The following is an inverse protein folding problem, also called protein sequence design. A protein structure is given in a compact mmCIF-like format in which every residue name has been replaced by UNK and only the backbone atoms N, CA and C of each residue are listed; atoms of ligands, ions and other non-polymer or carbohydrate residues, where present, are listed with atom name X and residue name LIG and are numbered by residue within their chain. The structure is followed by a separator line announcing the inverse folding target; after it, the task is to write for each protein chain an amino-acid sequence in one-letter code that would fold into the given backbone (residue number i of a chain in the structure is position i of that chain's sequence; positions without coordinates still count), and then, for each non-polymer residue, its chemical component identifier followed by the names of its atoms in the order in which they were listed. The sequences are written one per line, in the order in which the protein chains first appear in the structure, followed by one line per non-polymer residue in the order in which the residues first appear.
data_IF_015145574145
#
_entry.id   IF_015145574145
#
_cell.length_a   1.000
_cell.length_b   1.000
_cell.length_c   1.000
_cell.angle_alpha   90.00
_cell.angle_beta   90.00
_cell.angle_gamma   90.00
#
_symmetry.space_group_name_H-M   'P 1'
#
loop_
_entity.id
_entity.type
_entity.pdbx_description
1 polymer ?
#
# COMPACT_ATOMS: atom_id res chain seq x y z
N UNK A 1 -9.81 -25.12 0.16
CA UNK A 1 -10.14 -24.33 -1.01
C UNK A 1 -8.83 -24.75 -1.60
N UNK A 2 -8.75 -24.43 -3.17
CA UNK A 2 -7.68 -25.40 -3.91
C UNK A 2 -6.05 -24.64 -3.71
N UNK A 3 -5.33 -24.95 -3.80
CA UNK A 3 -3.92 -25.26 -4.45
C UNK A 3 -4.23 -24.97 -5.15
N UNK A 4 -3.71 -23.92 -6.31
CA UNK A 4 -4.05 -23.68 -7.83
C UNK A 4 -4.79 -22.60 -8.29
N UNK A 5 -4.87 -21.65 -7.87
CA UNK A 5 -5.24 -20.19 -7.70
C UNK A 5 -4.49 -19.44 -8.37
N UNK A 6 -3.98 -18.91 -9.64
CA UNK A 6 -3.67 -18.25 -10.28
C UNK A 6 -3.49 -16.20 -9.13
N UNK A 7 -4.44 -16.55 -8.93
CA UNK A 7 -4.19 -15.49 -8.20
C UNK A 7 -5.09 -15.37 -6.49
N UNK A 8 -4.66 -14.86 -5.32
CA UNK A 8 -5.08 -15.26 -4.26
C UNK A 8 -5.66 -14.02 -3.86
N UNK A 9 -7.02 -14.28 -3.42
CA UNK A 9 -7.60 -13.31 -2.70
C UNK A 9 -8.02 -13.27 -1.09
N UNK A 10 -7.41 -11.97 -0.47
CA UNK A 10 -7.06 -11.89 0.90
C UNK A 10 -8.36 -10.81 1.24
N UNK A 11 -9.13 -11.57 2.18
CA UNK A 11 -9.97 -10.29 2.75
C UNK A 11 -9.29 -9.52 3.68
N UNK A 12 -10.03 -8.13 3.52
CA UNK A 12 -9.69 -6.80 4.41
C UNK A 12 -10.26 -7.21 5.85
N UNK A 13 -10.25 -7.41 6.88
CA UNK A 13 -11.13 -6.92 7.87
C UNK A 13 -10.83 -5.74 8.50
N UNK A 14 -11.86 -5.08 9.02
CA UNK A 14 -12.02 -3.59 9.90
C UNK A 14 -10.92 -3.85 11.71
N UNK A 15 -10.38 -5.37 11.62
CA UNK A 15 -9.86 -5.54 12.98
C UNK A 15 -10.14 -7.00 13.45
N UNK A 16 -9.78 -7.42 14.81
CA UNK A 16 -9.49 -8.39 14.97
C UNK A 16 -10.78 -8.66 16.25
N UNK A 17 -11.71 -8.49 16.46
CA UNK A 17 -12.67 -8.20 17.45
C UNK A 17 -13.47 -9.56 17.13
N UNK A 18 -13.64 -10.53 18.29
CA UNK A 18 -14.24 -10.94 18.22
C UNK A 18 -15.77 -11.49 17.71
N UNK A 19 -16.65 -11.95 16.79
CA UNK A 19 -18.18 -11.82 16.06
C UNK A 19 -17.85 -12.24 15.22
N UNK A 20 -18.99 -11.84 14.46
CA UNK A 20 -19.54 -12.29 13.25
C UNK A 20 -18.74 -12.58 12.33
N UNK A 21 -18.34 -11.37 11.64
CA UNK A 21 -17.12 -11.33 10.38
C UNK A 21 -15.85 -12.07 10.25
N UNK A 22 -15.23 -12.21 11.98
CA UNK A 22 -13.89 -13.36 12.20
C UNK A 22 -14.67 -14.63 12.35
N UNK A 23 -15.68 -14.75 12.89
CA UNK A 23 -15.84 -15.81 12.61
C UNK A 23 -16.29 -16.53 11.95
N UNK A 24 -17.07 -16.02 10.22
CA UNK A 24 -17.14 -16.22 9.09
C UNK A 24 -15.74 -16.41 8.75
N UNK A 25 -14.76 -15.81 8.64
CA UNK A 25 -13.11 -16.00 7.63
C UNK A 25 -12.88 -17.32 8.46
N UNK A 26 -12.79 -17.34 9.66
CA UNK A 26 -12.48 -18.95 10.20
C UNK A 26 -13.43 -20.16 9.62
N UNK A 27 -14.66 -20.05 9.95
CA UNK A 27 -15.09 -20.83 9.28
C UNK A 27 -15.33 -20.73 7.61
N UNK A 28 -14.82 -20.41 6.94
CA UNK A 28 -14.29 -20.15 5.52
C UNK A 28 -13.26 -20.47 5.02
N UNK A 29 -12.25 -20.31 6.23
CA UNK A 29 -10.99 -20.20 6.27
C UNK A 29 -10.09 -19.72 5.31
N UNK A 30 -10.56 -18.48 5.45
CA UNK A 30 -10.00 -17.08 4.33
C UNK A 30 -8.50 -16.68 5.01
N UNK A 31 -7.89 -16.30 3.94
CA UNK A 31 -6.92 -15.55 4.27
C UNK A 31 -7.16 -13.90 4.51
N UNK A 32 -6.67 -13.49 5.80
CA UNK A 32 -7.20 -12.13 6.42
C UNK A 32 -5.91 -11.13 6.38
N UNK A 33 -6.58 -9.83 5.93
CA UNK A 33 -5.70 -8.58 5.89
C UNK A 33 -5.86 -7.83 7.00
N UNK A 34 -5.19 -7.32 8.21
CA UNK A 34 -5.79 -5.84 8.70
C UNK A 34 -4.85 -4.78 8.69
N UNK A 35 -5.39 -3.71 9.28
CA UNK A 35 -5.02 -2.59 9.43
C UNK A 35 -3.97 -2.12 10.23
N UNK A 36 -2.72 -2.16 10.44
CA UNK A 36 -2.17 -1.58 12.02
C UNK A 36 -2.92 -0.56 12.51
N UNK A 37 -3.58 0.47 11.98
CA UNK A 37 -4.73 1.33 12.50
C UNK A 37 -5.68 0.63 13.48
N UNK A 38 -6.15 -0.59 12.78
CA UNK A 38 -7.36 -1.78 13.77
C UNK A 38 -6.98 -1.43 14.99
N UNK A 39 -5.20 -1.48 15.07
CA UNK A 39 -4.68 -2.37 16.31
C UNK A 39 -4.29 -0.81 16.93
N UNK A 40 -4.77 0.21 16.95
CA UNK A 40 -4.38 1.95 17.35
C UNK A 40 -4.94 1.66 18.97
N UNK A 41 -4.01 2.06 19.84
CA UNK A 41 -4.94 2.77 21.09
C UNK A 41 -4.51 4.22 21.03
N UNK A 42 -5.82 4.85 21.12
CA UNK A 42 -5.97 6.36 20.95
C UNK A 42 -6.35 7.35 21.94
N UNK A 43 -5.89 8.10 22.92
CA UNK A 43 -6.24 8.88 24.02
C UNK A 43 -6.39 10.03 23.60
N UNK A 44 -7.57 10.54 24.52
CA UNK A 44 -8.48 12.20 24.22
C UNK A 44 -7.52 12.99 24.45
N UNK A 45 -6.95 14.08 24.10
CA UNK A 45 -6.25 15.22 25.09
C UNK A 45 -6.96 16.73 24.14
N UNK A 46 -6.78 17.73 25.15
CA UNK A 46 -7.45 18.75 24.28
C UNK A 46 -6.83 19.36 23.06
N UNK A 47 -7.49 19.42 22.13
CA UNK A 47 -7.20 20.01 20.64
C UNK A 47 -6.75 18.35 19.65
N UNK A 48 -6.76 17.35 20.17
CA UNK A 48 -7.23 15.68 19.44
C UNK A 48 -6.72 14.53 19.81
N UNK A 49 -6.72 14.20 19.19
CA UNK A 49 -6.01 12.25 19.84
C UNK A 49 -4.41 11.75 19.46
N UNK A 50 -4.26 11.68 20.67
CA UNK A 50 -3.05 11.46 20.19
C UNK A 50 -2.83 9.51 20.35
N UNK A 51 -1.55 9.12 19.81
CA UNK A 51 -1.58 7.81 19.34
C UNK A 51 -0.81 7.49 21.00
N UNK A 52 -1.21 5.92 21.57
CA UNK A 52 -1.02 5.34 23.11
C UNK A 52 -0.76 3.97 22.49
N UNK A 53 0.25 3.62 21.47
CA UNK A 53 0.52 2.58 21.77
C UNK A 53 -0.48 1.32 20.79
N UNK A 54 -0.32 0.47 20.76
CA UNK A 54 -0.93 -1.16 20.60
C UNK A 54 -1.71 -2.02 21.28
N UNK A 55 -2.66 -2.43 20.72
CA UNK A 55 -4.05 -3.20 21.30
C UNK A 55 -3.28 -4.96 20.55
N UNK A 56 -2.52 -5.10 21.52
CA UNK A 56 -1.39 -6.70 21.23
C UNK A 56 -2.49 -7.75 21.53
N UNK A 57 -3.11 -8.08 23.07
CA UNK A 57 -4.33 -8.68 23.23
C UNK A 57 -5.18 -8.80 22.03
N UNK A 58 -5.24 -8.35 21.08
CA UNK A 58 -6.25 -8.73 19.92
C UNK A 58 -5.76 -9.44 19.37
N UNK A 59 -4.89 -9.74 19.24
CA UNK A 59 -3.96 -10.74 18.56
C UNK A 59 -4.43 -12.03 18.86
N UNK A 60 -4.92 -12.11 19.79
CA UNK A 60 -5.27 -13.74 20.50
C UNK A 60 -6.57 -14.46 19.68
N UNK A 61 -7.57 -13.43 18.95
CA UNK A 61 -8.48 -13.42 18.26
C UNK A 61 -7.78 -14.06 17.08
N UNK A 62 -6.99 -14.32 16.44
CA UNK A 62 -6.28 -14.58 15.43
C UNK A 62 -6.05 -16.01 15.17
N UNK A 63 -6.28 -16.87 16.14
CA UNK A 63 -6.57 -17.92 16.00
C UNK A 63 -7.94 -18.62 14.89
N UNK A 64 -7.44 -19.92 14.57
CA UNK A 64 -8.05 -20.42 13.65
C UNK A 64 -8.60 -19.64 11.98
N UNK A 65 -7.85 -18.25 11.70
CA UNK A 65 -7.31 -18.30 10.73
C UNK A 65 -6.94 -18.84 9.86
N UNK A 66 -6.72 -19.01 8.35
CA UNK A 66 -6.31 -19.58 7.32
C UNK A 66 -4.31 -18.65 7.69
N UNK A 67 -4.56 -17.46 7.67
CA UNK A 67 -3.11 -16.66 7.37
C UNK A 67 -3.78 -14.87 7.65
N UNK A 68 -2.94 -14.64 8.65
CA UNK A 68 -2.74 -13.23 8.44
C UNK A 68 -2.12 -12.15 8.16
N UNK A 69 -2.67 -11.11 7.34
CA UNK A 69 -1.20 -10.18 6.23
C UNK A 69 -1.68 -9.07 7.44
N UNK A 70 -0.42 -7.82 7.45
CA UNK A 70 -0.64 -6.72 8.16
C UNK A 70 -0.40 -5.54 7.18
N UNK A 71 -1.37 -4.72 6.87
CA UNK A 71 -1.21 -3.17 6.41
C UNK A 71 -1.09 -2.36 7.28
N UNK A 72 0.24 -1.56 6.48
CA UNK A 72 0.68 -0.45 7.48
C UNK A 72 -0.54 0.79 8.15
N UNK A 73 -1.19 0.87 7.07
CA UNK A 73 -2.40 1.92 7.17
C UNK A 73 -2.01 3.35 6.95
N UNK A 74 -1.23 3.26 5.73
CA UNK A 74 -0.79 4.42 5.58
C UNK A 74 -2.01 5.78 5.33
N UNK A 75 -2.94 4.84 3.86
CA UNK A 75 -3.67 6.03 3.49
C UNK A 75 -4.55 6.13 4.79
N UNK A 76 -5.24 5.60 5.64
CA UNK A 76 -5.90 5.83 6.88
C UNK A 76 -5.17 6.92 8.21
N UNK A 77 -3.68 7.10 7.87
CA UNK A 77 -3.37 7.82 8.44
C UNK A 77 -2.83 9.15 8.11
N UNK A 78 -2.69 9.35 6.67
CA UNK A 78 -2.52 10.64 5.95
C UNK A 78 -4.04 11.14 6.24
N UNK A 79 -5.26 10.55 5.65
CA UNK A 79 -6.71 10.95 5.77
C UNK A 79 -7.04 11.45 7.11
N UNK A 80 -6.34 11.06 7.85
CA UNK A 80 -7.47 10.73 9.46
C UNK A 80 -6.39 11.41 10.51
N UNK A 81 -5.51 11.34 10.65
CA UNK A 81 -4.04 11.74 11.38
C UNK A 81 -3.04 12.32 10.98
N UNK A 82 -3.15 13.19 9.83
CA UNK A 82 -2.29 13.57 8.90
C UNK A 82 -0.99 13.22 8.72
N UNK A 83 -0.41 11.75 8.94
CA UNK A 83 0.68 11.42 8.85
C UNK A 83 0.65 10.21 9.73
N UNK A 84 1.98 9.61 9.50
CA UNK A 84 2.27 8.44 10.88
C UNK A 84 2.36 8.82 12.08
N UNK A 85 1.43 8.60 13.16
CA UNK A 85 1.53 8.82 14.76
C UNK A 85 1.91 8.67 15.56
N UNK A 86 2.83 7.11 14.79
CA UNK A 86 4.35 6.46 15.58
C UNK A 86 5.43 6.49 14.95
N UNK A 87 6.72 6.08 15.13
CA UNK A 87 7.87 6.07 14.82
C UNK A 87 7.62 4.11 13.96
N UNK A 88 9.13 3.92 13.28
CA UNK A 88 9.56 2.90 12.54
C UNK A 88 9.38 1.81 13.21
N UNK A 89 10.31 2.33 14.66
CA UNK A 89 10.17 1.56 16.06
C UNK A 89 9.34 0.74 16.77
N UNK A 90 8.40 1.97 16.83
CA UNK A 90 7.36 1.65 17.89
C UNK A 90 6.24 0.61 16.70
N UNK A 91 6.31 1.10 14.93
CA UNK A 91 5.99 0.17 14.02
C UNK A 91 6.26 -1.63 14.04
N UNK A 92 7.56 -2.01 13.27
CA UNK A 92 8.71 -2.58 13.61
C UNK A 92 8.71 -3.77 14.50
N UNK A 93 8.94 -3.35 16.19
CA UNK A 93 9.15 -3.64 16.75
C UNK A 93 8.03 -4.23 18.20
N UNK A 94 7.26 -3.28 18.10
CA UNK A 94 5.71 -2.77 18.80
C UNK A 94 5.14 -3.63 18.18
N UNK A 95 4.86 -3.49 16.83
CA UNK A 95 3.72 -4.58 16.15
C UNK A 95 3.60 -5.66 15.12
N UNK A 96 4.72 -5.18 13.89
CA UNK A 96 5.08 -6.23 13.25
C UNK A 96 6.38 -7.54 13.76
N UNK A 97 7.17 -7.12 15.04
CA UNK A 97 7.85 -8.51 15.68
C UNK A 97 6.54 -8.91 16.85
N UNK A 98 5.77 -8.83 17.41
CA UNK A 98 4.57 -9.31 17.74
C UNK A 98 3.95 -10.17 17.59
N UNK A 99 3.75 -10.40 16.19
CA UNK A 99 3.07 -11.91 15.72
C UNK A 99 3.49 -12.22 14.70
N UNK A 100 3.49 -13.90 13.97
CA UNK A 100 3.94 -14.51 13.35
C UNK A 100 3.25 -14.28 12.18
N UNK A 101 2.86 -12.67 11.74
CA UNK A 101 2.45 -12.39 10.11
C UNK A 101 2.95 -13.19 8.97
N UNK A 102 1.52 -13.34 8.04
CA UNK A 102 1.89 -13.68 7.04
C UNK A 102 3.27 -12.99 6.08
N UNK A 103 2.59 -11.91 6.15
CA UNK A 103 3.53 -10.33 5.40
C UNK A 103 2.75 -9.45 6.17
N UNK A 104 4.02 -8.73 6.40
CA UNK A 104 3.74 -7.36 6.59
C UNK A 104 4.66 -6.01 6.17
N UNK A 105 3.45 -5.35 5.58
CA UNK A 105 3.32 -4.19 4.75
C UNK A 105 4.60 -3.52 5.49
N UNK A 106 5.69 -2.76 4.67
CA UNK A 106 6.46 -1.43 5.35
C UNK A 106 5.52 -0.48 5.79
N UNK A 107 5.92 0.48 6.78
CA UNK A 107 5.34 1.62 6.20
C UNK A 107 5.36 2.66 4.79
N UNK A 108 4.58 3.59 4.68
CA UNK A 108 4.30 4.10 3.12
C UNK A 108 3.68 5.27 3.55
N UNK A 109 3.58 6.32 2.22
CA UNK A 109 3.20 7.77 2.07
C UNK A 109 2.52 7.43 0.63
N UNK A 110 1.07 7.17 0.94
CA UNK A 110 0.43 7.20 -0.36
C UNK A 110 0.16 8.24 -1.10
N UNK A 111 -0.06 8.18 -2.29
CA UNK A 111 -0.10 9.15 -3.33
C UNK A 111 -1.71 9.51 -3.99
N UNK A 112 -2.64 9.25 -3.56
CA UNK A 112 -3.92 9.53 -4.17
C UNK A 112 -4.06 10.73 -4.06
N UNK A 113 -4.84 11.49 -4.85
CA UNK A 113 -5.37 12.62 -5.18
C UNK A 113 -5.74 13.49 -4.14
N UNK A 114 -6.89 12.81 -3.34
CA UNK A 114 -7.29 13.76 -1.86
C UNK A 114 -6.29 13.82 -0.56
N UNK A 115 -5.03 13.12 -1.17
CA UNK A 115 -3.75 12.85 -0.34
C UNK A 115 -2.56 14.13 -0.97
N UNK A 116 -2.11 13.52 -1.90
CA UNK A 116 -1.33 14.27 -2.51
C UNK A 116 -2.05 15.14 -3.52
N UNK A 117 -1.87 16.28 -3.63
CA UNK A 117 -2.68 17.23 -4.73
C UNK A 117 -2.13 17.48 -5.70
N UNK A 118 -0.55 17.51 -6.30
CA UNK A 118 0.53 18.05 -7.36
C UNK A 118 1.33 16.97 -7.06
N UNK A 119 2.51 17.02 -8.57
CA UNK A 119 3.51 16.51 -9.05
C UNK A 119 4.53 16.43 -7.90
N UNK A 120 4.74 17.23 -7.16
CA UNK A 120 5.69 17.44 -6.38
C UNK A 120 5.69 16.93 -5.02
N UNK A 121 4.63 17.20 -4.80
CA UNK A 121 3.77 16.14 -2.83
C UNK A 121 3.73 15.06 -3.66
N UNK A 122 3.52 14.54 -4.99
CA UNK A 122 3.67 12.69 -5.11
C UNK A 122 5.15 12.23 -5.18
N UNK A 123 6.23 12.94 -5.74
CA UNK A 123 7.70 12.46 -5.79
C UNK A 123 8.17 12.63 -4.41
N UNK A 124 7.87 13.86 -3.60
CA UNK A 124 8.14 13.52 -2.43
C UNK A 124 7.92 12.85 -1.20
N UNK A 125 6.64 12.13 -1.49
CA UNK A 125 5.91 10.98 -1.03
C UNK A 125 6.46 9.89 -1.22
N UNK A 126 6.97 9.76 -2.60
CA UNK A 126 7.88 7.98 -2.55
C UNK A 126 9.15 8.22 -2.46
N UNK A 127 10.01 9.68 -2.07
CA UNK A 127 11.15 9.37 -1.49
C UNK A 127 10.77 9.04 0.26
N UNK A 128 10.10 9.75 0.51
CA UNK A 128 10.03 9.21 1.88
C UNK A 128 9.57 7.57 1.64
N UNK A 129 8.85 7.23 1.06
CA UNK A 129 8.16 6.11 1.24
C UNK A 129 9.67 4.74 0.87
N UNK A 130 10.52 5.65 0.01
CA UNK A 130 12.07 4.52 -0.04
C UNK A 130 12.99 4.72 1.30
N UNK A 131 12.51 5.91 2.05
CA UNK A 131 13.13 5.60 3.26
C UNK A 131 12.46 4.83 3.88
N UNK A 132 11.35 5.19 4.17
CA UNK A 132 10.48 3.96 5.32
C UNK A 132 10.79 2.63 4.87
N UNK A 133 10.64 2.04 3.19
CA UNK A 133 11.53 0.68 3.18
C UNK A 133 12.62 0.27 3.75
N UNK A 134 13.35 0.89 3.37
CA UNK A 134 15.05 0.92 3.85
C UNK A 134 15.24 0.81 5.11
N UNK A 135 14.48 2.14 5.98
CA UNK A 135 13.97 1.63 7.28
C UNK A 135 13.66 0.89 7.97
N UNK A 136 12.48 0.54 7.55
CA UNK A 136 11.42 -1.21 7.79
C UNK A 136 12.46 -1.85 7.77
N UNK A 137 12.96 -2.10 6.47
CA UNK A 137 13.99 -3.45 6.01
C UNK A 137 15.35 -4.08 7.19
N UNK A 138 15.86 -2.44 7.74
CA UNK A 138 17.25 -2.55 8.30
C UNK A 138 16.69 -2.95 9.46
N UNK A 139 15.51 -2.13 10.49
CA UNK A 139 14.59 -2.81 11.79
C UNK A 139 14.47 -4.49 12.09
N UNK A 140 13.83 -4.77 10.40
CA UNK A 140 13.66 -6.04 10.63
C UNK A 140 14.15 -6.87 10.62
N UNK A 141 15.56 -6.80 9.82
CA UNK A 141 16.85 -7.64 9.89
C UNK A 141 17.07 -7.98 11.59
N UNK A 142 17.17 -6.58 12.11
CA UNK A 142 17.65 -6.76 13.46
C UNK A 142 16.61 -7.32 14.76
N UNK A 143 15.00 -7.07 14.05
CA UNK A 143 14.30 -8.20 15.02
C UNK A 143 13.92 -9.58 14.48
N UNK A 144 14.55 -9.91 13.44
CA UNK A 144 14.05 -11.58 12.83
C UNK A 144 13.18 -11.50 12.16
N UNK A 145 12.15 -10.79 11.49
CA UNK A 145 11.28 -10.81 10.92
C UNK A 145 11.37 -10.42 9.65
N UNK A 146 12.51 -10.29 8.60
CA UNK A 146 12.88 -10.05 7.56
C UNK A 146 12.31 -10.61 6.46
N UNK A 147 12.03 -12.03 6.48
CA UNK A 147 11.82 -12.83 6.18
C UNK A 147 10.17 -12.94 5.26
N UNK A 148 9.40 -12.30 6.30
CA UNK A 148 7.95 -11.99 6.13
C UNK A 148 7.93 -10.31 5.69
N UNK A 149 8.92 -9.79 5.81
CA UNK A 149 8.72 -7.98 5.37
C UNK A 149 8.37 -8.17 3.55
N UNK A 150 7.27 -6.93 3.58
CA UNK A 150 6.85 -6.81 2.13
C UNK A 150 6.90 -5.16 2.66
N UNK A 151 8.25 -4.96 1.40
CA UNK A 151 8.28 -3.25 0.75
C UNK A 151 6.88 -2.47 -0.35
N UNK A 152 6.89 -1.75 0.34
CA UNK A 152 5.29 -0.53 -0.23
C UNK A 152 6.04 -0.14 -1.94
N UNK A 153 5.54 -0.24 -2.82
CA UNK A 153 5.92 0.75 -4.04
C UNK A 153 4.89 1.70 -3.99
N UNK A 154 5.35 3.21 -3.99
CA UNK A 154 4.44 4.39 -4.62
C UNK A 154 4.16 4.92 -6.04
N UNK A 155 3.04 5.05 -6.02
CA UNK A 155 3.13 5.89 -7.43
C UNK A 155 1.95 6.43 -8.28
N UNK A 156 1.75 7.60 -8.66
CA UNK A 156 0.52 7.99 -9.59
C UNK A 156 0.83 7.33 -11.47
N UNK A 157 1.83 7.76 -11.70
CA UNK A 157 1.82 6.71 -12.95
C UNK A 157 3.12 5.70 -13.00
N UNK A 158 2.55 4.74 -14.03
CA UNK A 158 3.93 3.78 -14.21
C UNK A 158 5.06 4.13 -13.70
N UNK A 159 5.85 5.28 -14.31
CA UNK A 159 7.16 5.74 -13.90
C UNK A 159 7.65 6.00 -12.50
N UNK A 160 6.24 6.30 -12.19
CA UNK A 160 6.52 6.84 -10.33
C UNK A 160 6.84 5.18 -9.60
N UNK A 161 6.13 4.10 -10.46
CA UNK A 161 6.81 2.73 -9.61
C UNK A 161 8.08 2.44 -9.84
N UNK A 162 8.86 2.66 -10.73
CA UNK A 162 10.22 2.61 -11.55
C UNK A 162 10.93 3.12 -10.20
N UNK A 163 10.60 4.72 -10.70
CA UNK A 163 11.28 5.55 -9.29
C UNK A 163 11.41 5.14 -7.72
N UNK A 164 10.58 4.93 -7.52
CA UNK A 164 10.01 3.50 -6.17
C UNK A 164 11.45 3.17 -5.76
N UNK A 165 10.60 1.76 -6.94
CA UNK A 165 11.72 0.59 -7.26
C UNK A 165 13.21 0.78 -7.14
N UNK A 166 13.54 1.49 -7.94
CA UNK A 166 14.83 1.92 -8.43
C UNK A 166 15.78 2.50 -7.08
N UNK A 167 15.07 3.26 -5.92
CA UNK A 167 15.22 3.77 -4.40
C UNK A 167 15.03 2.49 -3.58
N UNK A 168 14.43 1.56 -3.44
CA UNK A 168 14.58 -0.04 -2.92
C UNK A 168 15.55 -1.27 -3.51
N UNK A 169 15.63 -1.12 -5.05
CA UNK A 169 16.41 -2.22 -5.30
C UNK A 169 17.27 -3.06 -4.66
N UNK A 170 18.55 -2.14 -3.88
CA UNK A 170 19.61 -3.21 -3.55
C UNK A 170 18.92 -3.71 -1.49
N UNK A 171 17.46 -3.68 -1.53
CA UNK A 171 16.86 -4.68 -0.05
C UNK A 171 16.11 -5.44 -0.65
N UNK A 172 15.60 -5.30 -2.14
CA UNK A 172 15.28 -6.86 -2.27
C UNK A 172 15.64 -8.10 -2.22
N UNK A 173 14.78 -9.30 -2.30
CA UNK A 173 15.71 -10.34 -2.17
C UNK A 173 14.28 -11.74 -3.04
N UNK A 174 15.12 -12.10 -3.62
CA UNK A 174 14.48 -12.79 -4.26
C UNK A 174 13.45 -13.97 -3.60
N UNK A 175 12.14 -14.00 -4.73
CA UNK A 175 11.19 -15.11 -4.27
C UNK A 175 10.03 -13.55 -3.26
N UNK A 176 10.77 -12.66 -2.72
CA UNK A 176 10.17 -11.56 -1.74
C UNK A 176 8.64 -11.05 -2.42
N UNK A 177 7.78 -10.42 -1.41
CA UNK A 177 6.70 -9.97 -2.42
C UNK A 177 6.38 -8.55 -2.29
N UNK A 178 6.37 -7.85 -2.76
CA UNK A 178 6.27 -6.50 -3.25
C UNK A 178 4.66 -5.66 -3.73
N UNK A 179 4.61 -4.95 -2.18
CA UNK A 179 3.03 -4.97 -2.31
C UNK A 179 3.16 -3.22 -3.03
N UNK A 180 2.14 -2.65 -4.04
CA UNK A 180 1.86 -2.09 -4.73
C UNK A 180 0.63 -0.80 -4.05
N UNK A 181 0.88 0.00 -3.85
CA UNK A 181 0.12 1.12 -3.39
C UNK A 181 -0.37 1.71 -4.02
N UNK A 182 -1.70 2.74 -3.61
CA UNK A 182 -2.37 3.58 -4.27
C UNK A 182 -3.06 3.32 -5.74
N UNK A 183 -3.38 1.81 -5.52
CA UNK A 183 -3.78 1.24 -6.54
C UNK A 183 -6.08 1.63 -6.20
N UNK A 184 -6.12 1.20 -5.12
CA UNK A 184 -7.66 1.41 -4.85
C UNK A 184 -8.65 2.56 -5.56
N UNK A 185 -7.96 3.49 -6.05
CA UNK A 185 -8.74 4.64 -6.83
C UNK A 185 -8.74 4.32 -7.85
N UNK A 186 -7.52 3.52 -8.82
CA UNK A 186 -7.77 3.52 -10.07
C UNK A 186 -8.77 3.07 -11.28
N UNK A 187 -8.52 3.92 -12.23
CA UNK A 187 -9.06 2.96 -13.11
C UNK A 187 -8.46 1.56 -13.57
N UNK A 188 -9.45 0.86 -14.16
CA UNK A 188 -8.51 -0.60 -14.21
C UNK A 188 -7.65 -0.48 -15.49
N UNK A 189 -7.84 0.38 -16.97
CA UNK A 189 -7.57 1.00 -18.12
C UNK A 189 -6.82 1.97 -18.07
N UNK A 190 -6.49 2.72 -18.86
CA UNK A 190 -5.71 3.78 -19.28
C UNK A 190 -4.07 3.73 -19.13
N UNK A 191 -3.48 4.77 -19.42
CA UNK A 191 -2.10 4.82 -19.43
C UNK A 191 -1.77 5.50 -17.58
N UNK A 192 -2.41 5.66 -17.19
CA UNK A 192 -2.25 5.51 -15.59
C UNK A 192 -3.63 4.99 -14.89
N UNK A 193 -4.06 3.64 -15.92
CA UNK A 193 -4.70 2.82 -15.12
C UNK A 193 -4.49 1.32 -14.33
N UNK A 194 -4.57 0.75 -13.48
CA UNK A 194 -3.94 -0.20 -12.84
C UNK A 194 -3.25 -1.53 -13.92
N UNK A 195 -3.93 -1.84 -15.07
CA UNK A 195 -3.13 -2.53 -15.73
C UNK A 195 -1.98 -2.41 -16.06
N UNK A 196 -1.40 -0.66 -16.82
CA UNK A 196 -0.58 -0.04 -17.02
C UNK A 196 0.57 -0.11 -16.34
N UNK A 197 0.57 -0.27 -14.63
CA UNK A 197 1.12 -0.23 -13.66
C UNK A 197 1.85 -1.66 -13.51
N UNK A 198 0.77 -2.77 -13.54
CA UNK A 198 1.33 -3.87 -13.33
C UNK A 198 2.27 -4.48 -14.84
N UNK A 199 1.90 -4.32 -15.69
CA UNK A 199 2.81 -4.20 -17.10
C UNK A 199 4.03 -3.88 -17.03
N UNK A 200 3.47 -2.49 -16.61
CA UNK A 200 5.34 -1.67 -16.44
C UNK A 200 6.08 -2.53 -15.40
N UNK A 201 5.65 -2.69 -14.13
CA UNK A 201 6.44 -3.79 -13.18
C UNK A 201 6.64 -5.02 -13.71
N UNK A 202 5.78 -5.72 -14.08
CA UNK A 202 6.31 -6.97 -15.00
C UNK A 202 7.78 -6.87 -15.76
N UNK A 203 7.83 -6.06 -16.84
CA UNK A 203 8.69 -5.97 -17.40
C UNK A 203 10.23 -5.45 -16.93
N UNK A 204 9.88 -5.09 -15.39
CA UNK A 204 11.58 -4.52 -15.00
C UNK A 204 11.63 -5.14 -13.70
N UNK A 205 10.74 -5.58 -13.20
CA UNK A 205 10.83 -6.87 -11.83
C UNK A 205 11.64 -8.06 -12.33
N UNK A 206 12.62 -7.90 -11.08
CA UNK A 206 13.15 -9.58 -10.96
C UNK A 206 11.97 -10.68 -11.29
N UNK A 207 12.16 -11.58 -12.11
CA UNK A 207 11.00 -12.68 -12.33
C UNK A 207 10.55 -13.15 -10.98
N UNK A 208 11.51 -13.50 -10.07
CA UNK A 208 11.46 -14.48 -8.89
C UNK A 208 10.24 -13.49 -8.04
N UNK A 209 9.99 -12.26 -7.85
CA UNK A 209 9.58 -11.15 -7.22
C UNK A 209 8.00 -11.41 -7.56
N UNK A 210 6.84 -11.64 -6.11
CA UNK A 210 6.13 -11.83 -5.95
C UNK A 210 5.25 -10.76 -6.06
N UNK A 211 3.67 -10.41 -6.75
CA UNK A 211 3.16 -8.96 -6.49
C UNK A 211 2.13 -8.80 -5.42
N UNK A 212 1.37 -8.04 -4.55
CA UNK A 212 0.31 -7.35 -3.93
C UNK A 212 -0.12 -6.25 -3.80
N UNK A 213 -1.53 -6.60 -4.56
CA UNK A 213 -2.06 -5.01 -4.96
C UNK A 213 -3.44 -4.89 -3.60
N UNK A 214 -3.11 -3.62 -3.00
CA UNK A 214 -4.23 -3.13 -1.81
C UNK A 214 -5.00 -2.67 -2.73
N UNK A 215 -6.67 -3.03 -1.89
CA UNK A 215 -7.62 -2.84 -2.41
C UNK A 215 -7.91 -2.87 -3.50
N UNK A 216 -7.56 -3.82 -4.22
CA UNK A 216 -7.79 -4.04 -5.69
C UNK A 216 -9.49 -4.21 -5.85
N UNK A 217 -10.29 -3.43 -7.33
CA UNK A 217 -11.48 -4.38 -7.15
C UNK A 217 -11.51 -5.31 -8.11
N UNK A 218 -12.63 -6.10 -7.67
CA UNK A 218 -13.06 -7.42 -8.62
C UNK A 218 -13.04 -7.37 -10.09
N UNK A 219 -13.31 -6.25 -10.77
CA UNK A 219 -13.47 -6.15 -12.14
C UNK A 219 -11.89 -6.16 -13.10
N UNK A 220 -11.16 -6.09 -12.25
CA UNK A 220 -9.67 -5.75 -12.55
C UNK A 220 -9.45 -7.36 -12.18
N UNK A 221 -9.62 -8.50 -11.48
CA UNK A 221 -9.34 -10.00 -11.60
C UNK A 221 -9.30 -10.70 -13.09
N UNK A 222 -10.10 -10.48 -13.56
CA UNK A 222 -9.77 -11.23 -14.98
C UNK A 222 -8.90 -10.69 -15.29
N UNK A 223 -8.42 -9.18 -15.61
CA UNK A 223 -7.04 -8.87 -16.54
C UNK A 223 -5.61 -8.91 -15.88
N UNK A 224 -6.26 -8.63 -14.16
CA UNK A 224 -4.60 -9.32 -13.48
C UNK A 224 -4.45 -10.53 -13.68
N UNK A 225 -4.81 -11.88 -14.26
CA UNK A 225 -4.63 -13.20 -14.63
C UNK A 225 -3.75 -13.17 -15.83
N UNK A 226 -3.41 -12.05 -16.52
CA UNK A 226 -2.24 -12.15 -17.23
C UNK A 226 -0.90 -12.04 -17.42
N UNK A 227 -0.67 -11.91 -15.76
CA UNK A 227 0.29 -11.47 -15.10
C UNK A 227 0.50 -12.11 -13.55
N UNK A 228 -0.67 -13.89 -14.21
CA UNK A 228 0.42 -14.86 -13.06
C UNK A 228 0.82 -15.50 -12.35
N UNK A 229 2.16 -15.48 -13.60
CA UNK A 229 3.69 -15.57 -12.75
C UNK A 229 4.29 -14.78 -11.81
N UNK A 230 3.50 -14.15 -11.80
CA UNK A 230 4.01 -12.96 -10.50
C UNK A 230 3.72 -13.96 -8.82
N UNK A 231 3.04 -14.59 -9.05
CA UNK A 231 1.79 -15.09 -7.84
C UNK A 231 1.22 -14.30 -6.42
N UNK A 232 0.18 -13.49 -8.18
CA UNK A 232 -0.35 -12.32 -7.64
C UNK A 232 -0.97 -12.65 -5.85
N UNK A 233 -1.26 -12.09 -5.33
CA UNK A 233 -2.20 -11.72 -3.48
C UNK A 233 -2.33 -10.21 -3.97
N UNK A 234 -3.82 -10.43 -3.45
CA UNK A 234 -4.66 -8.81 -3.69
C UNK A 234 -5.25 -8.69 -2.38
N UNK A 235 -5.73 -7.42 -1.74
CA UNK A 235 -7.08 -7.62 -0.33
C UNK A 235 -7.80 -6.59 -0.85
N UNK A 236 -8.81 -6.71 -0.38
CA UNK A 236 -10.02 -6.14 -0.41
C UNK A 236 -10.96 -5.83 0.35
N UNK A 237 -11.44 -5.11 1.37
CA UNK A 237 -13.02 -4.87 1.61
C UNK A 237 -14.22 -4.48 1.09
N UNK A 238 -13.66 -4.07 -0.23
CA UNK A 238 -15.08 -3.86 -0.92
C UNK A 238 -16.66 -3.94 -0.57
N UNK A 239 -16.58 -5.51 0.24
CA UNK A 239 -18.17 -6.33 0.94
C UNK A 239 -18.71 -5.58 2.16
N UNK A 240 -17.44 -4.70 2.29
CA UNK A 240 -18.28 -3.70 3.75
C UNK A 240 -18.70 -2.98 3.34
N UNK A 241 -18.26 -1.87 2.34
CA UNK A 241 -18.71 -0.81 1.08
C UNK A 241 -20.20 -1.23 0.62
N UNK A 242 -20.41 -2.58 0.08
CA UNK A 242 -21.46 -2.78 -0.56
C UNK A 242 -22.80 -2.70 0.58
N UNK A 243 -21.72 -3.61 1.71
CA UNK A 243 -22.96 -3.89 3.06
C UNK A 243 -23.32 -2.87 3.37
N UNK A 244 -23.21 -1.61 3.34
CA UNK A 244 -23.26 -0.42 3.88
C UNK A 244 -24.59 0.49 2.94
N UNK A 245 -24.07 0.31 1.96
CA UNK A 245 -24.86 1.20 0.66
C UNK A 245 -26.27 -0.18 0.68
N UNK A 246 -26.47 -1.63 0.81
CA UNK A 246 -27.83 -2.06 1.13
C UNK A 246 -28.37 -1.84 2.09
N UNK A 247 -27.72 -1.85 3.77
CA UNK A 247 -28.52 -1.44 4.10
C UNK A 247 -28.89 -0.36 4.71
N UNK A 248 -28.27 0.97 3.49
CA UNK A 248 -29.24 2.33 3.39
C UNK A 248 -30.04 2.09 2.66
N UNK A 249 -29.91 1.44 1.59
CA UNK A 249 -30.88 1.53 0.54
C UNK A 249 -32.31 0.81 0.92
N UNK A 250 -32.22 -0.23 1.64
CA UNK A 250 -33.12 -1.20 2.64
C UNK A 250 -33.70 -0.68 3.82
N UNK A 251 -33.07 0.18 4.35
CA UNK A 251 -33.71 0.69 5.27
C UNK A 251 -33.22 0.30 6.56
N UNK A 252 -32.76 -0.89 6.82
CA UNK A 252 -32.27 -1.65 7.91
C UNK A 252 -30.91 -1.47 8.54
N UNK A 253 -30.47 -1.79 9.58
CA UNK A 253 -29.27 -1.53 10.92
C UNK A 253 -27.90 -2.65 9.96
N UNK A 254 -26.99 -1.66 9.50
CA UNK A 254 -25.54 -2.32 9.04
C UNK A 254 -25.13 -3.72 10.01
N UNK A 255 -25.88 -4.80 10.58
CA UNK A 255 -25.32 -5.17 11.71
C UNK A 255 -24.31 -5.83 11.05
N UNK A 256 -23.40 -6.37 12.05
CA UNK A 256 -21.73 -7.35 11.73
C UNK A 256 -22.72 -8.55 11.00
N UNK A 257 -23.24 -9.58 11.46
CA UNK A 257 -24.25 -10.34 10.91
C UNK A 257 -24.25 -10.17 9.48
N UNK A 258 -24.84 -9.27 9.31
CA UNK A 258 -25.18 -8.31 7.94
C UNK A 258 -23.64 -8.41 6.73
N UNK A 259 -22.95 -7.67 7.56
CA UNK A 259 -21.75 -7.60 6.36
C UNK A 259 -20.93 -8.42 6.67
N UNK A 260 -20.85 -9.72 7.27
CA UNK A 260 -20.41 -10.91 7.56
C UNK A 260 -20.97 -11.88 6.30
N UNK A 261 -22.48 -11.68 5.91
CA UNK A 261 -22.95 -12.37 4.84
C UNK A 261 -22.37 -12.17 3.29
N UNK A 262 -22.70 -10.57 3.39
CA UNK A 262 -22.18 -9.41 2.38
C UNK A 262 -20.52 -10.44 1.99
N UNK A 263 -19.48 -10.37 2.97
CA UNK A 263 -18.24 -11.15 2.97
C UNK A 263 -18.21 -12.10 2.26
N UNK A 264 -19.19 -13.02 2.62
CA UNK A 264 -19.09 -15.05 2.10
C UNK A 264 -19.24 -14.61 0.75
N UNK A 265 -20.63 -14.27 0.83
CA UNK A 265 -21.14 -13.42 -1.30
C UNK A 265 -20.39 -12.95 -1.56
N UNK A 266 -19.19 -11.65 -1.48
CA UNK A 266 -18.39 -11.31 -2.21
C UNK A 266 -17.65 -12.41 -2.64
N UNK A 267 -16.53 -13.22 -1.74
CA UNK A 267 -15.75 -13.99 -1.69
C UNK A 267 -15.77 -15.47 -2.93
N UNK A 268 -17.02 -15.61 -2.53
CA UNK A 268 -17.55 -16.67 -3.35
C UNK A 268 -17.59 -15.87 -5.27
N UNK A 269 -18.08 -14.53 -5.44
CA UNK A 269 -18.34 -13.51 -6.41
C UNK A 269 -16.57 -13.98 -6.95
N UNK A 270 -15.51 -13.46 -6.18
CA UNK A 270 -14.40 -13.14 -6.34
C UNK A 270 -13.86 -14.49 -7.46
N UNK A 271 -13.68 -15.60 -6.28
CA UNK A 271 -13.30 -16.85 -6.90
C UNK A 271 -13.82 -17.41 -8.18
N UNK A 272 -15.39 -17.42 -8.58
CA UNK A 272 -16.24 -17.51 -9.88
C UNK A 272 -15.73 -16.46 -10.62
N UNK A 273 -15.23 -14.85 -10.69
CA UNK A 273 -14.45 -14.25 -11.55
C UNK A 273 -12.78 -14.96 -12.00
N UNK A 274 -12.32 -15.33 -10.88
CA UNK A 274 -11.07 -16.04 -10.86
C UNK A 274 -11.21 -17.31 -12.06
N UNK A 275 -12.31 -17.97 -11.96
CA UNK A 275 -12.71 -19.11 -12.64
C UNK A 275 -13.00 -19.12 -14.25
N UNK A 276 -12.90 -17.66 -14.21
CA UNK A 276 -13.61 -17.20 -15.91
C UNK A 276 -11.91 -17.19 -16.87
N UNK A 277 -12.65 -17.39 -18.02
CA UNK A 277 -11.38 -17.54 -19.00
C UNK A 277 -10.81 -16.23 -18.74
N UNK A 278 -9.37 -16.12 -19.02
CA UNK A 278 -8.64 -15.05 -19.26
C UNK A 278 -8.78 -14.16 -19.97
N UNK A 279 -9.23 -12.31 -19.54
CA UNK A 279 -9.05 -11.46 -20.15
C UNK A 279 -8.24 -11.40 -21.40
N UNK A 280 -7.98 -11.26 -22.52
CA UNK A 280 -7.26 -11.03 -23.33
C UNK A 280 -6.82 -9.70 -22.97
N UNK A 281 -5.25 -9.54 -22.86
CA UNK A 281 -4.25 -7.82 -22.66
C UNK A 281 -3.61 -7.66 -23.61
N UNK A 282 -4.20 -6.33 -24.31
CA UNK A 282 -3.16 -5.67 -25.03
C UNK A 282 -2.46 -5.08 -24.43
N UNK A 283 -0.90 -5.47 -24.54
CA UNK A 283 -0.03 -4.81 -23.91
C UNK A 283 -0.07 -3.26 -24.64
N UNK A 284 -0.17 -2.45 -23.63
CA UNK A 284 0.33 -0.57 -24.31
C UNK A 284 1.69 -0.50 -24.84
N UNK A 285 1.41 -0.14 -26.33
CA UNK A 285 3.17 0.27 -26.37
C UNK A 285 3.30 1.48 -25.59
N UNK A 286 4.95 1.71 -25.57
CA UNK A 286 5.35 2.22 -24.68
C UNK A 286 5.62 3.52 -25.32
N UNK A 287 4.86 4.79 -25.24
CA UNK A 287 4.99 5.71 -25.83
C UNK A 287 5.07 6.63 -24.77
N UNK A 288 6.52 7.41 -25.07
CA UNK A 288 7.01 8.25 -24.30
C UNK A 288 6.12 9.35 -23.94
N UNK A 289 5.67 9.87 -22.11
CA UNK A 289 4.82 10.61 -22.12
C UNK A 289 5.01 11.64 -23.03
N UNK A 290 3.91 13.08 -22.89
CA UNK A 290 3.91 14.27 -23.99
C UNK A 290 5.41 14.53 -22.87
N UNK A 291 6.31 15.55 -23.61
CA UNK A 291 7.78 16.19 -22.58
C UNK A 291 6.85 17.22 -21.78
N UNK A 292 6.75 17.09 -20.85
CA UNK A 292 6.15 18.30 -19.67
C UNK A 292 7.48 19.62 -20.37
N UNK A 293 7.17 21.04 -20.57
CA UNK A 293 8.07 22.10 -21.39
C UNK A 293 8.88 21.58 -19.83
N UNK A 294 10.22 21.67 -19.90
CA UNK A 294 11.48 21.81 -19.32
C UNK A 294 11.15 23.35 -18.53
N UNK A 295 11.30 23.62 -17.00
CA UNK A 295 11.23 24.09 -16.30
C UNK A 295 12.37 25.18 -16.56
N UNK A 296 12.15 26.62 -16.35
CA UNK A 296 13.83 27.61 -17.24
C UNK A 296 14.01 28.52 -16.30
N UNK A 297 15.09 29.29 -15.88
CA UNK A 297 15.63 29.86 -14.62
C UNK A 297 15.79 29.17 -13.07
N UNK A 298 14.82 30.16 -12.71
CA UNK A 298 14.23 29.83 -11.49
C UNK A 298 13.45 28.31 -11.02
N UNK A 299 12.45 28.47 -11.71
CA UNK A 299 11.86 27.15 -11.96
C UNK A 299 12.76 25.83 -11.77
N UNK A 300 13.76 25.81 -13.19
CA UNK A 300 14.81 24.72 -13.23
C UNK A 300 15.68 24.33 -11.80
N UNK A 301 15.86 25.49 -11.46
CA UNK A 301 16.72 25.69 -10.22
C UNK A 301 16.15 25.17 -8.77
N UNK A 302 14.55 25.73 -8.67
CA UNK A 302 13.81 24.79 -7.56
C UNK A 302 13.64 23.11 -7.90
N UNK A 303 13.01 22.76 -9.11
CA UNK A 303 13.24 21.45 -9.54
C UNK A 303 14.75 20.65 -9.20
N UNK A 304 15.54 21.37 -9.61
CA UNK A 304 17.08 20.66 -8.87
C UNK A 304 17.45 20.35 -7.80
N UNK A 305 16.97 21.98 -7.16
CA UNK A 305 17.36 21.29 -5.93
C UNK A 305 16.22 20.22 -5.24
N UNK A 306 14.61 20.70 -5.32
CA UNK A 306 14.01 19.17 -4.92
C UNK A 306 14.53 18.11 -5.24
N UNK A 307 14.69 17.66 -6.38
CA UNK A 307 15.65 16.60 -6.41
C UNK A 307 16.86 16.19 -6.06
N UNK A 308 17.52 16.40 -5.69
CA UNK A 308 18.63 16.93 -4.63
C UNK A 308 18.75 16.20 -3.24
N UNK A 309 17.45 17.34 -3.09
CA UNK A 309 17.03 16.94 -1.54
C UNK A 309 16.27 15.68 -1.05
N UNK A 310 15.33 15.65 -2.21
CA UNK A 310 15.08 14.18 -2.04
C UNK A 310 15.44 12.92 -2.52
N UNK A 311 16.90 12.97 -2.95
CA UNK A 311 18.05 12.18 -3.45
C UNK A 311 18.69 11.99 -1.55
N UNK A 312 19.29 13.10 -0.94
CA UNK A 312 19.64 12.87 0.28
C UNK A 312 18.90 12.28 1.42
N UNK A 313 17.23 13.04 0.91
CA UNK A 313 16.40 12.30 1.91
C UNK A 313 16.33 9.96 1.63
N UNK A 314 16.27 9.98 0.42
CA UNK A 314 16.51 8.81 0.07
C UNK A 314 17.55 7.90 0.88
N UNK A 315 18.52 8.51 0.58
CA UNK A 315 19.98 8.21 1.21
C UNK A 315 20.13 8.19 2.74
N UNK A 316 19.15 9.23 3.40
CA UNK A 316 19.22 8.84 5.15
C UNK A 316 19.62 10.35 5.53
N UNK A 317 20.43 11.17 4.68
CA UNK A 317 21.36 12.43 4.80
C UNK A 317 20.70 13.49 6.00
N UNK A 318 19.65 13.81 5.74
CA UNK A 318 18.91 14.83 5.82
C UNK A 318 17.11 14.10 7.05
N UNK A 319 16.39 14.73 7.52
CA UNK A 319 15.34 14.26 7.88
C UNK A 319 14.29 14.97 7.49
N UNK A 320 13.06 14.83 7.07
CA UNK A 320 12.00 15.05 6.88
C UNK A 320 11.12 16.48 6.69
N UNK A 321 10.84 16.36 8.22
CA UNK A 321 10.84 17.37 9.30
C UNK A 321 11.75 18.57 8.79
N UNK A 322 12.88 18.71 8.76
CA UNK A 322 13.88 19.78 8.39
C UNK A 322 13.96 20.41 6.70
N UNK A 323 12.69 19.78 5.88
CA UNK A 323 12.39 20.48 4.64
C UNK A 323 10.98 21.65 4.67
N UNK A 324 11.99 23.13 4.56
CA UNK A 324 10.66 24.43 4.26
C UNK A 324 10.64 24.64 2.76
N UNK A 325 9.54 25.49 2.44
CA UNK A 325 10.19 26.07 1.08
C UNK A 325 10.98 26.94 0.88
N UNK A 326 11.14 27.98 1.95
CA UNK A 326 12.49 28.65 2.49
C UNK A 326 13.75 28.09 2.39
N UNK A 327 13.89 26.72 2.98
CA UNK A 327 15.24 26.37 2.42
C UNK A 327 15.03 25.58 0.89
N UNK A 328 13.95 25.01 0.52
CA UNK A 328 14.37 24.93 -1.29
C UNK A 328 14.66 25.56 -1.89
N UNK A 329 14.30 26.99 -1.57
CA UNK A 329 14.22 27.96 -2.13
C UNK A 329 16.20 28.62 -2.03
N UNK A 330 16.73 28.58 -0.92
CA UNK A 330 17.89 28.93 -0.75
C UNK A 330 18.73 27.91 -1.57
N UNK A 331 18.48 26.61 -1.05
CA UNK A 331 19.16 25.69 -2.41
C UNK A 331 19.41 26.21 -3.67
N UNK A 332 17.95 26.41 -4.28
CA UNK A 332 17.39 26.70 -5.23
C UNK A 332 18.26 27.94 -5.97
N UNK A 333 18.72 29.14 -5.03
CA UNK A 333 19.45 29.93 -5.16
C UNK A 333 20.91 29.72 -5.47
N UNK A 334 21.72 28.84 -4.51
CA UNK A 334 22.85 28.70 -4.44
C UNK A 334 23.50 27.92 -5.76
N UNK A 335 22.20 27.23 -6.03
CA UNK A 335 22.78 26.00 -7.69
C UNK A 335 22.74 27.38 -8.67
N UNK A 336 21.69 27.99 -8.39
CA UNK A 336 21.69 29.53 -9.72
C UNK A 336 23.21 30.15 -9.73
N UNK A 337 23.45 29.95 -8.74
CA UNK A 337 24.51 31.40 -8.54
C UNK A 337 26.10 30.48 -8.41
N UNK A 338 25.87 29.00 -9.33
CA UNK A 338 26.82 27.70 -9.53
C UNK A 338 26.71 27.37 -10.78
N UNK A 339 26.17 27.71 -11.53
CA UNK A 339 25.42 27.45 -12.42
C UNK A 339 25.73 28.45 -13.83
#
# INVERSE_FOLDING_TARGET
MAAGTPIEIIVGLPGLSEGPLLARARALQLPVLISANSLSRWRQRDGGREWAGWRLRQLANAHGLASIMLDSAGFVLASRYRGLPWTVEDYVEGLAAAYPWRLWASLDHCVEPEIARDREEVLDRIARTVRLNIECHARAIDAGIVSNFMPVLQGRRPSDYLRCLDGIAHILRPGQTIAIGSTCRRAVHGEDGLLAVFETLDRHLDPTLHLHGFGIKGPALSHLRAFEHRKITLDSSAFSYAARMSALFDGHAKTNHFVANHMERWTERQYARLARPRNGFQSSLPLPPPAEPLPTGWEAAVAAAREEIRSLLMDGEIAHDQITDAWIAEWAADLMATA
#
